data_IF_964237272653
#
_entry.id   IF_964237272653
#
_cell.length_a   1.000
_cell.length_b   1.000
_cell.length_c   1.000
_cell.angle_alpha   90.00
_cell.angle_beta   90.00
_cell.angle_gamma   90.00
#
_symmetry.space_group_name_H-M   'P 1'
#
loop_
_entity.id
_entity.type
_entity.pdbx_description
1 polymer ?
#
# COMPACT_ATOMS: atom_id res chain seq x y z
N UNK A 1 -15.86 5.46 0.04
CA UNK A 1 -15.80 5.23 -1.46
C UNK A 1 -14.75 5.02 -2.41
N UNK A 2 -14.14 3.66 -2.17
CA UNK A 2 -12.98 3.70 -3.45
C UNK A 2 -13.59 3.16 -4.65
N UNK A 3 -14.74 2.47 -4.85
CA UNK A 3 -15.41 1.88 -6.20
C UNK A 3 -15.18 3.36 -7.34
N UNK A 4 -15.61 4.02 -7.21
CA UNK A 4 -15.54 5.04 -8.35
C UNK A 4 -14.67 5.48 -9.20
N UNK A 5 -13.61 5.53 -8.50
CA UNK A 5 -12.58 5.30 -8.98
C UNK A 5 -11.53 4.27 -9.81
N UNK A 6 -12.13 3.37 -9.64
CA UNK A 6 -11.73 2.05 -10.64
C UNK A 6 -12.17 2.34 -12.09
N UNK A 7 -13.37 2.98 -12.38
CA UNK A 7 -13.96 3.06 -13.34
C UNK A 7 -13.12 3.52 -14.28
N UNK A 8 -12.31 4.48 -13.96
CA UNK A 8 -11.41 4.93 -14.82
C UNK A 8 -9.81 4.26 -15.30
N UNK A 9 -9.74 2.63 -15.17
CA UNK A 9 -8.34 2.27 -15.02
C UNK A 9 -9.07 1.35 -15.70
N UNK A 10 -9.42 1.52 -17.45
CA UNK A 10 -9.80 1.18 -18.74
C UNK A 10 -8.81 0.16 -19.55
N UNK A 11 -7.63 0.89 -19.31
CA UNK A 11 -6.75 0.33 -20.00
C UNK A 11 -5.47 -0.61 -19.66
N UNK A 12 -5.38 -1.89 -20.24
CA UNK A 12 -3.97 -2.35 -19.53
C UNK A 12 -2.90 -1.99 -19.39
N UNK A 13 -2.41 -1.24 -20.21
CA UNK A 13 -1.23 -0.28 -19.30
C UNK A 13 -1.73 0.12 -18.40
N UNK A 14 -2.39 0.69 -17.95
CA UNK A 14 -2.70 1.54 -16.47
C UNK A 14 -2.59 0.14 -15.31
N UNK A 15 -3.28 -0.81 -15.70
CA UNK A 15 -3.19 -1.87 -14.94
C UNK A 15 -1.47 -2.47 -14.75
N UNK A 16 -0.69 -2.74 -15.96
CA UNK A 16 0.83 -2.60 -15.88
C UNK A 16 1.59 -1.23 -14.99
N UNK A 17 1.24 0.14 -15.36
CA UNK A 17 1.52 0.84 -13.85
C UNK A 17 1.24 0.51 -12.82
N UNK A 18 -0.20 0.31 -12.83
CA UNK A 18 -0.27 -0.39 -11.20
C UNK A 18 0.51 -1.45 -10.68
N UNK A 19 0.46 -1.92 -11.18
CA UNK A 19 1.33 -3.58 -10.88
C UNK A 19 2.87 -3.19 -10.85
N UNK A 20 3.33 -2.78 -11.12
CA UNK A 20 4.81 -2.21 -11.41
C UNK A 20 5.12 -1.48 -9.93
N UNK A 21 4.36 -0.02 -9.93
CA UNK A 21 3.73 0.88 -8.80
C UNK A 21 3.80 -0.34 -7.37
N UNK A 22 3.16 -1.60 -7.43
CA UNK A 22 3.24 -1.98 -6.12
C UNK A 22 3.94 -2.87 -6.04
N UNK A 23 4.67 -3.67 -6.56
CA UNK A 23 5.84 -4.63 -6.59
C UNK A 23 6.95 -3.42 -6.21
N UNK A 24 7.32 -2.59 -6.62
CA UNK A 24 8.30 -1.60 -6.27
C UNK A 24 7.77 -0.70 -5.13
N UNK A 25 6.82 -0.74 -4.77
CA UNK A 25 6.39 -0.18 -3.48
C UNK A 25 6.95 -0.90 -2.36
N UNK A 26 6.16 -2.12 -2.71
CA UNK A 26 6.50 -3.27 -1.75
C UNK A 26 8.55 -3.76 -1.63
N UNK A 27 9.26 -3.73 -2.59
CA UNK A 27 10.25 -3.75 -2.07
C UNK A 27 11.03 -2.83 -1.57
N UNK A 28 10.45 -1.39 -1.58
CA UNK A 28 10.72 0.18 -1.27
C UNK A 28 11.15 -0.48 0.43
N UNK A 29 9.63 -1.03 0.66
CA UNK A 29 9.31 -1.62 2.08
C UNK A 29 9.74 -2.56 2.77
N UNK A 30 10.42 -3.15 1.88
CA UNK A 30 10.69 -4.48 2.14
C UNK A 30 9.95 -5.97 2.56
N UNK A 31 9.07 -5.48 1.86
CA UNK A 31 7.64 -6.69 2.21
C UNK A 31 7.35 -7.93 0.63
N UNK A 32 7.14 -8.94 0.74
CA UNK A 32 6.59 -9.62 -0.21
C UNK A 32 4.95 -8.96 -0.67
N UNK A 33 4.89 -9.08 -2.36
CA UNK A 33 3.78 -8.34 -2.63
C UNK A 33 2.72 -9.50 -2.76
N UNK A 34 3.11 -10.04 -2.68
CA UNK A 34 2.19 -11.75 -2.42
C UNK A 34 1.11 -12.13 -1.31
N UNK A 35 2.12 -12.20 -0.52
CA UNK A 35 2.33 -12.76 0.57
C UNK A 35 2.24 -11.79 2.21
N UNK A 36 2.55 -10.18 2.40
CA UNK A 36 2.33 -9.91 3.32
C UNK A 36 1.24 -9.26 3.49
N UNK A 37 0.48 -9.09 4.78
CA UNK A 37 -0.64 -8.57 5.02
C UNK A 37 -0.50 -7.71 4.61
N UNK A 38 0.33 -6.42 4.73
CA UNK A 38 0.25 -4.97 4.26
C UNK A 38 0.30 -4.64 3.13
N UNK A 39 0.49 -6.01 1.93
CA UNK A 39 0.38 -6.02 0.44
C UNK A 39 -0.60 -5.87 0.10
N UNK A 40 -1.74 -5.52 0.45
CA UNK A 40 -3.31 -5.07 0.01
C UNK A 40 -3.12 -3.59 0.09
N UNK A 41 -2.79 -3.07 1.28
CA UNK A 41 -2.82 -1.86 1.79
C UNK A 41 -1.90 -0.81 1.34
N UNK A 42 -0.37 -1.28 0.78
CA UNK A 42 0.27 -0.86 -0.44
C UNK A 42 -0.78 -0.85 -1.89
N UNK A 43 -1.11 -1.91 -2.23
CA UNK A 43 -2.35 -1.86 -3.21
C UNK A 43 -3.23 -0.91 -3.65
N UNK A 44 -3.59 -0.29 -2.15
CA UNK A 44 -4.75 0.45 -2.13
C UNK A 44 -4.45 2.17 -2.15
N UNK A 45 -3.18 2.05 -1.74
CA UNK A 45 -2.52 3.79 -1.66
C UNK A 45 -1.92 3.51 -3.01
N UNK A 46 -1.16 2.91 -3.95
CA UNK A 46 -0.94 3.16 -5.43
C UNK A 46 -2.34 3.09 -6.17
N UNK A 47 -3.08 3.00 -5.56
CA UNK A 47 -4.42 2.84 -6.54
C UNK A 47 -5.10 4.46 -6.27
N UNK A 48 -4.76 4.66 -5.12
CA UNK A 48 -5.51 6.65 -4.91
C UNK A 48 -4.72 7.16 -4.87
N UNK A 49 -3.55 6.87 -5.26
CA UNK A 49 -2.47 7.71 -5.36
C UNK A 49 -2.45 8.39 -7.27
N UNK A 50 -2.67 6.95 -8.07
CA UNK A 50 -2.85 6.84 -9.44
C UNK A 50 -4.71 7.48 -9.84
N UNK A 51 -5.44 7.69 -8.85
CA UNK A 51 -6.69 8.09 -9.07
C UNK A 51 -6.76 9.84 -8.81
N UNK A 52 -5.85 10.21 -8.44
CA UNK A 52 -5.39 11.80 -8.35
C UNK A 52 -4.76 12.30 -9.59
N UNK A 53 -4.24 11.24 -10.66
CA UNK A 53 -3.83 11.68 -11.59
C UNK A 53 -2.48 11.39 -12.11
N UNK A 54 -1.75 10.70 -11.11
CA UNK A 54 -0.59 9.93 -11.18
C UNK A 54 -0.45 8.53 -12.06
N UNK A 55 0.59 8.65 -12.76
CA UNK A 55 0.78 7.79 -13.86
C UNK A 55 2.30 7.65 -14.02
N UNK A 56 3.32 8.11 -13.41
CA UNK A 56 4.09 7.47 -13.19
C UNK A 56 4.43 6.24 -12.26
N UNK A 57 5.08 5.30 -12.23
CA UNK A 57 5.05 3.81 -11.28
C UNK A 57 5.97 3.93 -10.52
N UNK A 58 7.52 5.16 -10.75
CA UNK A 58 8.60 5.00 -9.56
C UNK A 58 7.86 6.06 -8.34
N UNK A 59 7.09 7.14 -8.95
CA UNK A 59 6.69 8.09 -8.51
C UNK A 59 5.55 7.86 -7.33
N UNK A 60 4.73 7.07 -7.94
CA UNK A 60 3.31 6.21 -7.39
C UNK A 60 3.99 5.21 -6.46
N UNK A 61 5.32 4.37 -6.69
CA UNK A 61 6.06 3.62 -5.61
C UNK A 61 6.54 4.30 -4.19
N UNK A 62 7.52 5.25 -4.66
CA UNK A 62 7.75 6.46 -3.54
C UNK A 62 7.15 7.22 -2.60
N UNK A 63 5.87 7.88 -3.57
CA UNK A 63 4.62 8.08 -2.52
C UNK A 63 4.11 7.30 -1.47
N UNK A 64 3.43 6.06 -2.13
CA UNK A 64 3.17 5.02 -1.47
C UNK A 64 4.25 4.34 -0.20
N UNK A 65 5.14 4.14 -0.37
CA UNK A 65 6.03 3.84 0.40
C UNK A 65 6.59 5.03 1.66
N UNK A 66 6.37 6.23 1.19
CA UNK A 66 6.64 7.28 1.97
C UNK A 66 5.35 7.23 2.65
N UNK A 67 4.26 7.06 2.53
CA UNK A 67 2.77 7.24 3.18
C UNK A 67 2.73 6.16 3.97
N UNK A 68 3.31 4.65 3.66
CA UNK A 68 2.88 3.88 4.61
C UNK A 68 3.98 3.66 5.94
N UNK A 69 5.20 4.69 5.64
CA UNK A 69 6.34 4.56 6.74
C UNK A 69 5.57 6.13 7.48
N UNK A 70 5.62 7.14 7.14
CA UNK A 70 4.86 7.82 7.60
C UNK A 70 3.55 7.73 8.80
N UNK A 71 2.53 6.71 7.92
CA UNK A 71 1.23 6.06 9.16
C UNK A 71 1.86 5.11 10.04
N UNK A 72 3.08 4.54 9.91
CA UNK A 72 3.83 3.94 10.91
C UNK A 72 4.71 4.39 11.98
N UNK A 73 4.96 5.62 11.78
CA UNK A 73 5.86 6.42 12.22
C UNK A 73 4.77 7.63 13.58
N UNK A 74 3.70 7.46 13.00
CA UNK A 74 2.68 8.48 13.63
C UNK A 74 2.30 7.38 14.66
N UNK A 75 1.86 6.34 14.50
CA UNK A 75 1.37 4.78 15.42
C UNK A 75 2.36 4.79 16.62
N UNK A 76 3.75 4.87 16.14
CA UNK A 76 4.42 4.30 17.07
C UNK A 76 4.90 6.17 18.27
N UNK A 77 4.58 7.01 17.74
CA UNK A 77 4.50 8.46 18.74
C UNK A 77 3.01 8.48 19.42
N UNK A 78 2.29 7.71 19.34
CA UNK A 78 1.37 7.84 20.29
C UNK A 78 0.96 6.65 21.02
N UNK A 79 1.99 5.47 21.22
CA UNK A 79 2.15 4.76 22.22
C UNK A 79 3.68 5.01 22.64
N UNK A 80 3.97 5.86 23.55
CA UNK A 80 4.89 5.93 24.35
C UNK A 80 4.47 4.81 25.13
N UNK A 81 5.20 3.68 25.00
CA UNK A 81 6.27 3.04 25.97
C UNK A 81 7.13 1.78 25.38
N UNK A 82 8.62 1.91 25.13
CA UNK A 82 9.30 0.06 25.14
C UNK A 82 9.31 -0.47 23.97
N UNK A 83 10.52 0.35 23.42
CA UNK A 83 11.36 -0.77 22.50
C UNK A 83 11.84 -1.87 22.53
N UNK A 84 10.92 -2.93 22.58
CA UNK A 84 11.19 -4.22 22.85
C UNK A 84 9.67 -5.33 22.60
N UNK A 85 8.65 -4.97 21.65
CA UNK A 85 7.88 -6.15 21.18
C UNK A 85 7.62 -5.52 19.89
N UNK A 86 8.22 -5.97 18.59
CA UNK A 86 8.11 -6.06 17.00
C UNK A 86 7.48 -7.54 17.01
N UNK A 87 6.62 -8.13 18.04
CA UNK A 87 6.12 -9.31 17.42
C UNK A 87 4.56 -8.74 18.19
N UNK A 88 3.38 -8.82 17.14
CA UNK A 88 2.16 -9.17 17.57
C UNK A 88 1.30 -7.37 17.68
N UNK A 89 0.98 -6.99 16.09
CA UNK A 89 -0.33 -6.15 16.58
C UNK A 89 -1.15 -6.97 14.75
N UNK A 90 -1.79 -7.60 15.14
CA UNK A 90 -3.41 -8.29 14.22
C UNK A 90 -3.18 -7.83 12.89
N UNK A 91 -3.15 -9.41 12.11
CA UNK A 91 -3.96 -10.63 12.71
C UNK A 91 -5.97 -10.24 12.27
N UNK A 92 -6.16 -9.10 11.37
CA UNK A 92 -7.38 -9.14 11.28
C UNK A 92 -7.98 -8.71 9.85
N UNK A 93 -7.89 -10.40 9.68
CA UNK A 93 -8.05 -10.93 7.98
C UNK A 93 -9.64 -10.20 7.97
N UNK A 94 -10.01 -9.96 7.00
CA UNK A 94 -11.35 -9.84 6.37
C UNK A 94 -11.51 -10.94 5.28
N UNK A 95 -12.51 -12.02 5.65
CA UNK A 95 -12.69 -13.14 5.01
C UNK A 95 -13.56 -12.78 4.33
N UNK A 96 -13.01 -12.43 3.19
CA UNK A 96 -14.04 -12.44 1.53
C UNK A 96 -13.90 -12.87 0.20
N UNK A 97 -13.17 -14.20 0.36
CA UNK A 97 -13.89 -15.05 -1.13
C UNK A 97 -13.78 -16.63 -0.83
N UNK A 98 -15.51 -16.21 -0.92
CA UNK A 98 -15.93 -17.65 -1.16
C UNK A 98 -16.85 -17.72 -2.30
#
# INVERSE_FOLDING_TARGET
MLYSSIDHISSENDWHILEKAHQRACQILGRDPKYHPLAEQVARTVIMFFARGERDYGRLASMTAKREINLFEFETETMGTNVRDMSIIVASRPKYFH
#
